data_IF_033586693525
#
_entry.id   IF_033586693525
#
_cell.length_a   1.000
_cell.length_b   1.000
_cell.length_c   1.000
_cell.angle_alpha   90.00
_cell.angle_beta   90.00
_cell.angle_gamma   90.00
#
_symmetry.space_group_name_H-M   'P 1'
#
loop_
_entity.id
_entity.type
_entity.pdbx_description
1 polymer ?
#
# COMPACT_ATOMS: atom_id res chain seq x y z
N UNK A 1 -22.00 -2.45 -8.28
CA UNK A 1 -20.86 -2.01 -7.32
C UNK A 1 -20.18 -2.74 -6.54
N UNK A 2 -18.93 -2.84 -6.40
CA UNK A 2 -18.15 -3.16 -5.46
C UNK A 2 -18.10 -2.49 -4.55
N UNK A 3 -18.03 -2.79 -2.83
CA UNK A 3 -17.44 -1.79 -1.95
C UNK A 3 -16.61 -2.77 -1.54
N UNK A 4 -15.07 -2.21 -1.48
CA UNK A 4 -14.31 -3.17 -0.63
C UNK A 4 -13.95 -2.32 1.18
N UNK A 5 -14.41 -2.93 2.18
CA UNK A 5 -14.54 -2.53 3.50
C UNK A 5 -12.75 -2.76 4.13
N UNK A 6 -12.50 -1.49 4.55
CA UNK A 6 -11.24 -1.43 5.28
C UNK A 6 -11.05 -1.37 6.87
N UNK A 7 -9.77 -1.60 7.48
CA UNK A 7 -9.86 -1.16 8.56
C UNK A 7 -8.15 -0.78 8.52
N UNK A 8 -8.30 0.28 9.49
CA UNK A 8 -7.10 0.54 10.48
C UNK A 8 -6.24 0.09 11.00
N UNK A 9 -5.28 -0.50 11.86
CA UNK A 9 -4.66 -0.84 12.61
C UNK A 9 -4.36 -0.19 13.90
N UNK A 10 -4.24 1.41 13.32
CA UNK A 10 -4.35 2.42 14.50
C UNK A 10 -4.69 3.48 13.92
N UNK A 11 -5.12 4.47 14.90
CA UNK A 11 -5.28 5.57 14.45
C UNK A 11 -4.75 6.33 13.61
N UNK A 12 -3.28 6.68 13.49
CA UNK A 12 -2.56 7.17 13.01
C UNK A 12 -2.12 6.61 11.93
N UNK A 13 -2.99 5.67 11.41
CA UNK A 13 -2.90 5.21 9.94
C UNK A 13 -3.51 6.13 9.04
N UNK A 14 -2.86 6.23 7.91
CA UNK A 14 -3.59 7.07 6.49
C UNK A 14 -4.02 6.17 5.91
N UNK A 15 -5.94 6.67 5.59
CA UNK A 15 -6.75 5.88 4.56
C UNK A 15 -6.60 5.47 3.67
N UNK A 16 -6.75 5.05 2.90
CA UNK A 16 -6.89 4.79 1.25
C UNK A 16 -7.31 6.48 0.63
N UNK A 17 -6.96 6.37 -0.20
CA UNK A 17 -7.01 8.11 -0.76
C UNK A 17 -7.52 7.65 -2.72
N UNK A 18 -8.11 8.44 -3.15
CA UNK A 18 -8.11 8.40 -4.66
C UNK A 18 -7.74 9.81 -4.90
N UNK A 19 -7.12 9.76 -6.15
CA UNK A 19 -6.81 11.12 -6.39
C UNK A 19 -7.61 11.71 -8.05
N UNK A 20 -8.32 11.64 -8.34
CA UNK A 20 -9.64 11.80 -8.81
C UNK A 20 -10.62 10.81 -8.81
N UNK A 21 -11.38 11.26 -9.36
CA UNK A 21 -13.01 11.20 -9.55
C UNK A 21 -12.71 9.43 -10.25
N UNK A 22 -11.82 9.83 -11.30
CA UNK A 22 -11.59 8.83 -12.78
C UNK A 22 -10.28 7.69 -12.37
N UNK A 23 -9.76 8.07 -10.86
CA UNK A 23 -8.74 7.36 -10.87
C UNK A 23 -9.04 5.38 -10.90
N UNK A 24 -7.86 5.13 -11.32
CA UNK A 24 -7.55 3.25 -11.97
C UNK A 24 -7.97 2.73 -10.46
N UNK A 25 -7.53 3.64 -9.42
CA UNK A 25 -7.44 2.55 -8.02
C UNK A 25 -7.36 3.74 -7.01
N UNK A 26 -6.71 3.10 -5.67
CA UNK A 26 -6.47 3.84 -4.45
C UNK A 26 -5.01 4.01 -4.13
N UNK A 27 -4.48 5.30 -3.67
CA UNK A 27 -3.38 5.46 -2.63
C UNK A 27 -3.17 4.70 -1.83
N UNK A 28 -2.41 3.82 -1.53
CA UNK A 28 -1.84 3.66 0.20
C UNK A 28 -0.72 4.17 0.47
N UNK A 29 -0.60 4.76 1.76
CA UNK A 29 0.46 5.66 2.52
C UNK A 29 0.85 4.42 3.16
N UNK A 30 2.57 4.80 3.14
CA UNK A 30 3.45 4.16 3.98
C UNK A 30 3.45 4.82 5.40
N UNK A 31 3.05 3.67 6.45
CA UNK A 31 2.80 4.24 7.96
C UNK A 31 4.13 3.82 8.49
N UNK A 32 4.90 2.78 8.86
CA UNK A 32 5.89 2.26 9.48
C UNK A 32 6.27 1.22 8.28
N UNK A 33 7.85 0.54 8.40
CA UNK A 33 8.67 0.12 8.10
C UNK A 33 9.06 -0.92 9.10
N UNK A 34 9.43 -2.19 8.29
CA UNK A 34 9.79 -3.22 9.07
C UNK A 34 9.40 -3.86 10.33
N UNK A 35 9.98 -3.47 11.47
CA UNK A 35 9.63 -3.58 13.19
C UNK A 35 9.94 -1.97 13.49
N UNK A 36 9.69 -1.12 12.48
CA UNK A 36 9.92 0.38 13.33
C UNK A 36 8.52 0.81 13.83
N UNK A 37 8.16 1.05 14.53
CA UNK A 37 6.67 1.75 15.12
C UNK A 37 6.58 3.24 14.16
N UNK A 38 5.57 3.72 13.95
CA UNK A 38 5.74 5.26 13.19
C UNK A 38 6.47 5.89 14.23
N UNK A 39 6.62 6.76 13.00
CA UNK A 39 7.29 8.18 13.80
C UNK A 39 7.17 9.29 13.31
N UNK A 40 6.91 10.65 13.59
CA UNK A 40 6.36 11.57 12.99
C UNK A 40 7.57 12.12 11.97
N UNK A 41 8.57 12.02 12.24
CA UNK A 41 9.60 12.37 11.00
C UNK A 41 10.87 10.72 10.63
N UNK A 42 10.42 9.96 9.77
CA UNK A 42 11.20 9.01 9.43
C UNK A 42 11.54 9.32 8.35
N UNK A 43 13.00 8.71 8.48
CA UNK A 43 13.13 8.80 6.63
C UNK A 43 13.97 7.34 6.37
N UNK A 44 13.70 6.66 5.27
CA UNK A 44 14.00 5.38 4.81
C UNK A 44 15.07 5.36 3.96
N UNK A 45 16.33 4.60 3.95
CA UNK A 45 16.93 4.73 2.59
C UNK A 45 16.89 3.32 2.23
N UNK A 46 16.76 3.31 0.73
CA UNK A 46 16.55 2.11 -0.06
C UNK A 46 17.79 2.25 -1.04
N UNK A 47 18.77 1.23 -0.17
CA UNK A 47 20.36 1.49 -1.74
C UNK A 47 19.65 0.86 -3.15
N UNK A 48 20.16 1.50 -4.31
CA UNK A 48 20.23 0.69 -5.18
C UNK A 48 20.00 -0.43 -5.11
N UNK A 49 19.16 -1.99 -5.68
CA UNK A 49 18.95 -2.92 -5.72
C UNK A 49 18.79 -3.62 -4.45
N UNK A 50 18.48 -2.39 -3.59
CA UNK A 50 18.26 -2.73 -1.91
C UNK A 50 16.62 -3.17 -2.08
N UNK A 51 15.84 -3.09 -0.63
CA UNK A 51 14.53 -3.71 -0.41
C UNK A 51 14.08 -3.27 0.94
N UNK A 52 12.85 -2.85 0.89
CA UNK A 52 12.60 -2.55 2.19
C UNK A 52 11.10 -2.95 2.15
N UNK A 53 10.91 -3.62 3.44
CA UNK A 53 9.53 -4.14 4.27
C UNK A 53 8.58 -2.72 4.36
N UNK A 54 7.80 -2.04 3.72
CA UNK A 54 7.03 -1.07 4.30
C UNK A 54 5.41 -1.41 4.31
N UNK A 55 5.17 -0.98 5.58
CA UNK A 55 3.69 -1.63 6.30
C UNK A 55 2.68 -0.08 6.05
N UNK A 56 1.39 -0.38 5.31
CA UNK A 56 0.61 0.44 5.34
C UNK A 56 -0.62 0.91 6.83
N UNK A 57 -0.62 -0.31 7.29
CA UNK A 57 -1.59 -0.19 8.20
C UNK A 57 -3.45 -0.42 8.09
N UNK A 58 -3.14 -1.23 6.73
CA UNK A 58 -4.43 -1.10 6.51
C UNK A 58 -4.97 -2.87 6.06
N UNK A 59 -5.96 -2.99 7.16
CA UNK A 59 -6.17 -4.41 6.30
C UNK A 59 -7.96 -4.05 5.87
N UNK A 60 -7.78 -4.94 4.57
CA UNK A 60 -9.22 -4.98 3.65
C UNK A 60 -9.89 -6.49 3.20
N UNK A 61 -11.19 -6.39 3.45
CA UNK A 61 -11.76 -7.05 3.02
C UNK A 61 -12.35 -7.43 1.54
N UNK A 62 -11.88 -7.74 1.12
CA UNK A 62 -12.07 -8.35 -0.74
C UNK A 62 -13.08 -9.15 -1.10
N UNK A 63 -13.96 -8.68 -1.90
CA UNK A 63 -15.28 -9.41 -1.92
C UNK A 63 -14.90 -10.78 -2.92
N UNK A 64 -15.81 -11.97 -2.40
CA UNK A 64 -15.56 -13.29 -3.46
C UNK A 64 -15.38 -13.06 -4.69
N UNK A 65 -14.75 -13.51 -5.32
CA UNK A 65 -14.60 -13.22 -7.52
C UNK A 65 -14.08 -12.07 -7.17
N UNK A 66 -13.21 -11.68 -6.55
CA UNK A 66 -12.30 -10.25 -6.76
C UNK A 66 -10.80 -10.74 -6.45
N UNK A 67 -9.51 -9.60 -6.60
CA UNK A 67 -8.61 -9.86 -5.66
C UNK A 67 -8.16 -8.81 -6.23
N UNK A 68 -7.40 -8.21 -4.59
CA UNK A 68 -6.26 -6.84 -5.14
C UNK A 68 -5.41 -6.42 -5.67
N UNK A 69 -5.26 -6.10 -6.42
CA UNK A 69 -3.82 -5.76 -7.11
C UNK A 69 -3.06 -4.19 -6.47
N UNK A 70 -1.99 -5.05 -6.15
CA UNK A 70 -1.02 -3.58 -5.37
C UNK A 70 0.21 -3.13 -6.77
N UNK A 71 0.15 -1.78 -7.15
CA UNK A 71 0.67 -1.72 -8.07
C UNK A 71 1.90 -0.42 -8.11
N UNK A 72 2.72 -0.23 -8.45
CA UNK A 72 3.40 0.70 -8.63
C UNK A 72 3.03 2.14 -9.07
N UNK A 73 3.00 3.19 -8.26
CA UNK A 73 2.87 4.31 -8.57
C UNK A 73 3.74 4.74 -10.17
N UNK A 74 3.11 5.37 -11.07
CA UNK A 74 3.79 5.79 -12.07
C UNK A 74 5.25 6.98 -11.95
N UNK A 75 4.47 8.04 -11.23
CA UNK A 75 5.83 9.00 -10.41
C UNK A 75 6.44 8.53 -9.16
N UNK A 76 6.52 7.45 -8.74
CA UNK A 76 7.57 6.89 -8.00
C UNK A 76 8.56 5.55 -9.04
N UNK A 77 7.94 5.01 -9.92
CA UNK A 77 8.60 4.20 -10.59
C UNK A 77 9.41 5.21 -11.71
N UNK A 78 8.92 5.92 -12.39
CA UNK A 78 9.36 6.70 -13.19
C UNK A 78 10.27 7.45 -12.96
N UNK A 79 10.31 8.54 -11.82
CA UNK A 79 11.40 9.38 -11.16
C UNK A 79 11.90 9.39 -10.09
N UNK A 80 11.72 7.92 -9.53
CA UNK A 80 12.18 7.61 -8.27
C UNK A 80 13.10 6.28 -8.30
N UNK A 81 12.65 5.70 -9.03
CA UNK A 81 13.14 4.71 -9.64
C UNK A 81 12.78 3.54 -8.37
N UNK A 82 11.97 3.17 -7.74
CA UNK A 82 10.98 2.60 -6.36
C UNK A 82 9.63 1.93 -6.95
N UNK A 83 9.47 1.01 -6.68
CA UNK A 83 8.43 -0.36 -7.17
C UNK A 83 8.29 -1.64 -6.25
N UNK A 84 6.89 -2.12 -6.26
CA UNK A 84 6.80 -3.59 -5.52
C UNK A 84 7.71 -4.44 -6.23
N UNK A 85 8.86 -5.09 -4.99
CA UNK A 85 9.54 -5.61 -5.67
C UNK A 85 9.63 -7.34 -6.13
N UNK A 86 7.60 -7.63 -5.65
CA UNK A 86 7.36 -8.37 -6.68
C UNK A 86 6.22 -8.43 -7.79
N UNK A 87 6.81 -7.37 -8.03
CA UNK A 87 6.12 -6.12 -9.41
C UNK A 87 4.47 -5.81 -9.66
N UNK A 88 3.68 -6.81 -9.02
CA UNK A 88 2.76 -6.52 -8.45
C UNK A 88 2.11 -7.55 -7.36
N UNK A 89 1.90 -7.19 -6.73
CA UNK A 89 1.35 -7.75 -5.23
C UNK A 89 -0.17 -8.22 -5.57
N UNK A 90 -0.24 -9.78 -5.12
CA UNK A 90 -1.60 -10.32 -5.60
C UNK A 90 -2.31 -10.21 -4.18
N UNK A 91 -3.62 -9.78 -3.60
CA UNK A 91 -4.39 -9.75 -2.14
C UNK A 91 -5.18 -10.89 -2.67
N UNK A 92 -5.57 -11.99 -1.86
CA UNK A 92 -6.53 -13.23 -2.23
C UNK A 92 -8.06 -12.50 -1.64
N UNK A 93 -9.03 -12.92 -1.85
CA UNK A 93 -10.15 -12.42 -1.34
C UNK A 93 -10.45 -12.89 0.04
N UNK A 94 -9.47 -13.37 0.54
CA UNK A 94 -9.98 -14.13 2.01
C UNK A 94 -8.89 -13.98 2.92
N UNK A 95 -7.80 -13.04 2.16
CA UNK A 95 -6.68 -12.53 3.01
C UNK A 95 -7.19 -11.25 3.92
N UNK A 96 -7.08 -11.60 4.92
CA UNK A 96 -7.62 -10.34 6.33
C UNK A 96 -6.26 -10.03 6.74
N UNK A 97 -4.97 -9.92 6.36
CA UNK A 97 -3.70 -9.09 7.32
C UNK A 97 -3.60 -7.88 6.67
#
# INVERSE_FOLDING_TARGET
>A
MYNVDFKKIRKDVHRPTRGSIEAAGWDLYAWSYENHDPVDDWTVIVPPGGQIKIRTGICMSIPSGLFGGIYARSGLATKKGLAPANKVGVIDADYRG
#
